data_IF_807180582508
#
_entry.id   IF_807180582508
#
_cell.length_a   1.000
_cell.length_b   1.000
_cell.length_c   1.000
_cell.angle_alpha   90.00
_cell.angle_beta   90.00
_cell.angle_gamma   90.00
#
_symmetry.space_group_name_H-M   'P 1'
#
loop_
_entity.id
_entity.type
_entity.pdbx_description
1 polymer ?
#
# COMPACT_ATOMS: atom_id res chain seq x y z
N UNK A 1 -18.72 -6.42 -20.27
CA UNK A 1 -17.80 -6.38 -19.10
C UNK A 1 -18.25 -4.93 -17.70
N UNK A 2 -18.48 -3.89 -18.50
CA UNK A 2 -19.18 -2.51 -17.15
C UNK A 2 -20.32 -3.74 -15.96
N UNK A 3 -21.03 -4.07 -17.35
CA UNK A 3 -22.04 -4.91 -15.83
C UNK A 3 -21.57 -5.55 -15.11
N UNK A 4 -20.64 -6.51 -15.51
CA UNK A 4 -19.59 -7.29 -14.17
C UNK A 4 -19.42 -6.21 -13.22
N UNK A 5 -18.61 -5.06 -14.06
CA UNK A 5 -17.89 -4.25 -12.69
C UNK A 5 -18.59 -3.53 -11.73
N UNK A 6 -19.77 -3.28 -12.13
CA UNK A 6 -21.10 -3.12 -11.57
C UNK A 6 -21.58 -3.49 -10.58
N UNK A 7 -21.92 -4.58 -11.09
CA UNK A 7 -22.07 -5.85 -9.58
C UNK A 7 -20.90 -6.06 -8.35
N UNK A 8 -19.86 -6.33 -8.97
CA UNK A 8 -18.73 -5.92 -7.89
C UNK A 8 -18.92 -4.48 -7.11
N UNK A 9 -19.09 -3.39 -7.83
CA UNK A 9 -18.93 -2.45 -6.74
C UNK A 9 -19.41 -2.67 -5.97
N UNK A 10 -21.35 -2.35 -6.46
CA UNK A 10 -22.15 -2.80 -5.04
C UNK A 10 -21.78 -4.07 -3.94
N UNK A 11 -21.39 -4.82 -4.24
CA UNK A 11 -20.91 -6.13 -3.66
C UNK A 11 -20.00 -5.30 -2.63
N UNK A 12 -19.01 -5.00 -3.02
CA UNK A 12 -17.98 -4.34 -2.17
C UNK A 12 -18.34 -3.14 -1.07
N UNK A 13 -19.33 -2.77 -1.81
CA UNK A 13 -19.87 -1.47 -0.72
C UNK A 13 -20.59 -1.95 0.28
N UNK A 14 -21.97 -3.08 -0.11
CA UNK A 14 -22.45 -4.06 0.74
C UNK A 14 -21.54 -4.34 1.64
N UNK A 15 -20.21 -4.82 1.35
CA UNK A 15 -19.50 -5.75 2.13
C UNK A 15 -18.61 -4.71 3.38
N UNK A 16 -18.36 -3.49 2.87
CA UNK A 16 -17.88 -2.71 3.43
C UNK A 16 -18.57 -2.14 4.57
N UNK A 17 -20.35 -1.58 4.31
CA UNK A 17 -21.23 -1.49 5.32
C UNK A 17 -21.40 -2.14 5.66
N UNK A 18 -21.59 -3.71 5.78
CA UNK A 18 -21.99 -4.86 6.42
C UNK A 18 -20.41 -5.47 7.82
N UNK A 19 -19.80 -4.57 8.02
CA UNK A 19 -18.17 -4.87 8.71
C UNK A 19 -17.42 -5.49 8.62
N UNK A 20 -16.63 -5.34 7.07
CA UNK A 20 -15.44 -5.99 6.87
C UNK A 20 -14.55 -4.51 7.68
N UNK A 21 -14.59 -3.84 8.19
CA UNK A 21 -14.13 -3.42 9.14
C UNK A 21 -13.21 -3.99 10.00
N UNK A 22 -13.73 -5.00 10.38
CA UNK A 22 -12.54 -5.77 11.51
C UNK A 22 -11.14 -6.31 10.97
N UNK A 23 -11.47 -6.86 9.54
CA UNK A 23 -10.60 -7.25 9.12
C UNK A 23 -9.71 -5.79 7.93
N UNK A 24 -10.36 -5.26 7.90
CA UNK A 24 -9.41 -3.96 7.34
C UNK A 24 -8.29 -3.18 8.21
N UNK A 25 -8.58 -3.53 9.61
CA UNK A 25 -7.75 -2.89 10.76
C UNK A 25 -6.71 -4.19 10.96
N UNK A 26 -6.90 -5.26 10.70
CA UNK A 26 -5.40 -6.30 11.13
C UNK A 26 -4.93 -6.38 9.47
N UNK A 27 -5.69 -5.90 7.98
CA UNK A 27 -4.88 -5.94 7.23
C UNK A 27 -4.17 -4.07 7.21
N UNK A 28 -4.32 -3.21 7.99
CA UNK A 28 -3.40 -2.17 8.24
C UNK A 28 -2.60 -2.33 9.04
N UNK A 29 -2.63 -3.27 10.23
CA UNK A 29 -1.41 -3.15 10.88
C UNK A 29 -0.61 -3.67 10.41
N UNK A 30 -0.49 -4.83 9.53
CA UNK A 30 0.33 -5.84 8.43
C UNK A 30 0.31 -4.90 7.33
N UNK A 31 0.11 -3.78 6.98
CA UNK A 31 0.30 -2.84 5.69
C UNK A 31 1.89 -2.00 6.61
N UNK A 32 1.41 -1.55 7.56
CA UNK A 32 2.29 -0.63 8.23
C UNK A 32 3.21 -0.88 8.26
N UNK A 33 3.33 -2.41 9.22
CA UNK A 33 5.00 -3.00 9.36
C UNK A 33 5.52 -2.82 7.85
N UNK A 34 4.96 -3.26 6.55
CA UNK A 34 6.08 -2.97 5.21
C UNK A 34 6.10 -2.27 5.11
N UNK A 35 5.12 -0.78 5.34
CA UNK A 35 4.80 0.47 4.64
C UNK A 35 6.60 0.66 5.29
N UNK A 36 7.17 1.02 6.38
CA UNK A 36 8.00 1.20 7.37
C UNK A 36 9.47 0.61 7.01
N UNK A 37 9.35 -0.65 6.22
CA UNK A 37 10.40 -1.40 6.00
C UNK A 37 10.78 -0.79 4.91
N UNK A 38 9.75 -0.65 3.67
CA UNK A 38 9.94 -0.07 2.99
C UNK A 38 10.43 1.06 2.60
N UNK A 39 10.01 1.82 3.45
CA UNK A 39 10.48 3.38 3.86
C UNK A 39 11.77 3.36 4.11
N UNK A 40 12.36 2.60 4.98
CA UNK A 40 13.77 2.73 6.05
C UNK A 40 14.65 2.45 4.18
N UNK A 41 14.57 1.12 3.44
CA UNK A 41 14.97 0.70 2.42
C UNK A 41 14.97 1.85 1.49
N UNK A 42 13.85 2.29 1.01
CA UNK A 42 13.75 3.41 0.07
C UNK A 42 14.51 5.08 0.92
N UNK A 43 14.89 5.48 1.98
CA UNK A 43 16.00 6.42 2.46
C UNK A 43 17.41 5.69 2.19
N UNK A 44 17.49 4.61 2.92
CA UNK A 44 18.83 4.29 2.75
C UNK A 44 18.99 4.18 0.79
N UNK A 45 18.42 3.25 0.49
CA UNK A 45 18.58 3.58 -1.04
C UNK A 45 18.86 5.42 -2.04
N UNK A 46 17.90 6.21 -1.35
CA UNK A 46 17.90 7.46 -1.91
C UNK A 46 19.19 8.32 -1.30
N UNK A 47 19.63 7.84 0.04
CA UNK A 47 20.95 8.32 0.76
C UNK A 47 22.15 8.03 -0.33
N UNK A 48 22.17 6.80 -0.34
CA UNK A 48 22.70 5.92 -1.48
C UNK A 48 23.47 6.65 -2.88
N UNK A 49 22.27 6.42 -3.24
CA UNK A 49 22.02 7.48 -4.87
C UNK A 49 22.44 8.98 -4.45
N UNK A 50 22.16 9.60 -3.74
CA UNK A 50 22.43 11.21 -3.42
C UNK A 50 23.79 11.16 -3.38
N UNK A 51 24.46 10.64 -2.23
CA UNK A 51 25.83 10.80 -2.01
C UNK A 51 26.57 10.17 -3.70
N UNK A 52 26.08 8.96 -3.64
CA UNK A 52 26.83 8.61 -5.07
C UNK A 52 26.92 9.16 -6.17
N UNK A 53 25.70 10.44 -6.96
CA UNK A 53 25.92 11.41 -7.41
C UNK A 53 27.17 12.06 -7.46
N UNK A 54 28.02 12.38 -6.73
CA UNK A 54 28.67 13.04 -6.29
C UNK A 54 30.40 12.63 -6.88
N UNK A 55 30.96 11.27 -7.04
CA UNK A 55 32.11 10.37 -7.74
C UNK A 55 31.43 10.29 -9.01
N UNK A 56 31.37 10.72 -9.97
CA UNK A 56 31.65 10.60 -11.16
C UNK A 56 32.68 11.32 -12.15
N UNK A 57 34.03 11.23 -12.63
CA UNK A 57 34.59 12.17 -12.96
C UNK A 57 33.86 12.97 -14.61
#
# INVERSE_FOLDING_TARGET
MLSWVLTFLVIAIIAGILGFTGIAIAAVEIARVIFFIFLVLFVVTLIMHLIGRSKLP
#
